data_IF_051902218987
#
_entry.id   IF_051902218987
#
_cell.length_a   1.000
_cell.length_b   1.000
_cell.length_c   1.000
_cell.angle_alpha   90.00
_cell.angle_beta   90.00
_cell.angle_gamma   90.00
#
_symmetry.space_group_name_H-M   'P 1'
#
loop_
_entity.id
_entity.type
_entity.pdbx_description
1 polymer ?
#
# COMPACT_ATOMS: atom_id res chain seq x y z
N UNK A 1 3.79 33.65 -19.51
CA UNK A 1 2.35 32.57 -19.17
C UNK A 1 2.79 31.28 -18.61
N UNK A 2 2.84 31.37 -17.17
CA UNK A 2 3.16 29.59 -16.24
C UNK A 2 1.92 28.48 -16.71
N UNK A 3 1.94 28.27 -17.72
CA UNK A 3 1.35 27.00 -17.86
C UNK A 3 2.07 25.89 -16.75
N UNK A 4 1.09 25.63 -15.53
CA UNK A 4 1.46 25.10 -14.41
C UNK A 4 1.00 23.88 -15.36
N UNK A 5 1.80 23.18 -15.23
CA UNK A 5 1.91 21.69 -16.14
C UNK A 5 1.07 20.83 -14.88
N UNK A 6 -0.29 20.41 -14.79
CA UNK A 6 -1.23 19.41 -14.43
C UNK A 6 -0.58 18.18 -14.76
N UNK A 7 -1.30 17.00 -13.09
CA UNK A 7 -0.93 15.93 -13.65
C UNK A 7 -1.72 15.35 -14.52
N UNK A 8 -1.14 14.32 -15.37
CA UNK A 8 -2.20 13.99 -16.89
C UNK A 8 -3.59 12.79 -16.37
N UNK A 9 -3.96 12.79 -16.75
CA UNK A 9 -5.14 11.58 -16.66
C UNK A 9 -4.77 10.17 -17.03
N UNK A 10 -4.94 9.13 -16.01
CA UNK A 10 -4.35 8.36 -16.16
C UNK A 10 -4.64 7.25 -17.36
N UNK A 11 -5.68 7.30 -18.19
CA UNK A 11 -6.29 7.40 -19.64
C UNK A 11 -5.08 7.51 -20.19
N UNK A 12 -4.61 8.67 -20.29
CA UNK A 12 -3.70 9.62 -21.04
C UNK A 12 -2.22 9.01 -20.91
N UNK A 13 -1.93 8.38 -19.98
CA UNK A 13 -0.71 7.71 -19.74
C UNK A 13 -0.76 6.30 -19.80
N UNK A 14 -1.99 6.01 -19.28
CA UNK A 14 -2.29 4.41 -20.27
C UNK A 14 -1.84 4.07 -21.77
N UNK A 15 -2.22 5.07 -22.27
CA UNK A 15 -2.38 5.00 -23.83
C UNK A 15 -0.58 5.28 -24.36
N UNK A 16 -0.01 6.11 -23.47
CA UNK A 16 1.17 6.15 -23.94
C UNK A 16 2.25 5.12 -23.86
N UNK A 17 1.49 3.98 -22.11
CA UNK A 17 2.29 3.36 -21.89
C UNK A 17 2.35 1.87 -23.08
N UNK A 18 0.75 1.52 -23.31
CA UNK A 18 0.89 1.19 -24.92
C UNK A 18 1.33 1.16 -25.99
N UNK A 19 1.93 2.08 -26.04
CA UNK A 19 2.92 2.46 -27.02
C UNK A 19 4.20 2.70 -26.85
N UNK A 20 4.35 2.35 -25.36
CA UNK A 20 5.74 1.89 -24.91
C UNK A 20 6.72 2.85 -24.44
N UNK A 21 6.07 4.17 -24.17
CA UNK A 21 6.95 5.13 -23.64
C UNK A 21 6.80 5.33 -22.34
N UNK A 22 7.63 6.21 -22.05
CA UNK A 22 7.89 6.59 -20.43
C UNK A 22 6.35 7.18 -19.82
N UNK A 23 6.25 6.92 -18.50
CA UNK A 23 5.67 8.16 -17.77
C UNK A 23 6.23 7.73 -16.49
N UNK A 24 5.96 9.09 -16.09
CA UNK A 24 6.71 9.83 -15.10
C UNK A 24 5.70 9.36 -13.76
N UNK A 25 5.69 8.66 -12.63
CA UNK A 25 4.83 8.54 -11.45
C UNK A 25 5.22 8.98 -10.39
N UNK A 26 4.58 9.41 -9.62
CA UNK A 26 5.35 10.24 -8.41
C UNK A 26 4.19 10.11 -7.02
N UNK A 27 4.85 9.22 -6.22
CA UNK A 27 4.47 9.24 -4.85
C UNK A 27 3.50 10.24 -4.40
N UNK A 28 3.44 10.27 -2.72
CA UNK A 28 2.43 11.12 -2.05
C UNK A 28 4.06 11.77 -1.28
N UNK A 29 3.73 12.71 -1.01
CA UNK A 29 4.70 13.83 -0.34
C UNK A 29 5.14 13.36 0.86
N UNK A 30 4.57 13.03 2.15
CA UNK A 30 4.90 11.95 3.31
C UNK A 30 4.78 11.06 3.20
N UNK A 31 5.05 9.67 1.96
CA UNK A 31 6.09 8.67 1.94
C UNK A 31 7.42 8.85 0.94
N UNK A 32 7.65 8.87 0.06
CA UNK A 32 9.41 9.07 -0.82
C UNK A 32 9.32 10.38 -1.06
N UNK A 33 7.99 11.15 -1.76
CA UNK A 33 8.08 12.19 -2.36
C UNK A 33 9.51 12.11 -3.62
N UNK A 34 9.40 11.14 -4.17
CA UNK A 34 10.07 11.01 -5.39
C UNK A 34 9.21 10.37 -6.68
N UNK A 35 9.88 10.62 -7.90
CA UNK A 35 9.55 10.24 -8.75
C UNK A 35 10.64 9.74 -10.05
N UNK A 36 9.75 8.44 -10.67
CA UNK A 36 10.23 7.30 -11.38
C UNK A 36 10.02 7.73 -12.49
N UNK A 37 10.94 7.16 -13.36
CA UNK A 37 10.86 6.86 -14.82
C UNK A 37 9.90 5.18 -15.01
N UNK A 38 9.14 5.38 -15.73
CA UNK A 38 8.34 3.64 -15.73
C UNK A 38 7.68 3.45 -17.10
N UNK A 39 8.27 2.37 -17.97
CA UNK A 39 8.38 1.52 -19.06
C UNK A 39 8.01 0.29 -18.86
N UNK A 40 6.83 -0.25 -19.93
CA UNK A 40 6.59 -1.86 -19.60
C UNK A 40 8.19 -2.37 -20.20
N UNK A 41 7.67 -4.09 -19.61
CA UNK A 41 9.44 -4.82 -19.47
C UNK A 41 9.63 -5.38 -20.86
N UNK A 42 8.33 -5.66 -21.42
CA UNK A 42 8.30 -6.60 -22.98
C UNK A 42 8.81 -5.26 -23.71
N UNK A 43 8.70 -3.76 -23.66
CA UNK A 43 8.74 -2.81 -24.54
C UNK A 43 10.28 -2.22 -24.48
N UNK A 44 11.30 -2.38 -23.52
CA UNK A 44 11.92 -2.09 -23.00
C UNK A 44 12.97 -2.68 -24.54
N UNK A 45 13.91 -1.45 -24.58
CA UNK A 45 14.68 -1.35 -25.61
C UNK A 45 16.39 -0.97 -25.12
N UNK A 46 17.80 -1.02 -25.73
CA UNK A 46 19.10 -0.67 -25.29
C UNK A 46 18.74 0.73 -25.47
N UNK A 47 18.43 1.42 -26.10
CA UNK A 47 18.20 2.91 -25.54
C UNK A 47 17.36 3.42 -24.89
N UNK A 48 16.40 2.81 -24.84
CA UNK A 48 15.07 3.00 -23.38
C UNK A 48 15.88 2.96 -22.04
N UNK A 49 17.18 1.69 -21.73
CA UNK A 49 17.80 1.81 -20.46
C UNK A 49 18.50 2.96 -20.62
N UNK A 50 19.53 3.23 -22.22
CA UNK A 50 20.22 4.32 -21.79
C UNK A 50 19.80 5.65 -21.64
N UNK A 51 17.98 5.44 -21.87
CA UNK A 51 17.66 6.75 -21.32
C UNK A 51 17.12 6.98 -19.90
N UNK A 52 17.06 5.61 -19.30
CA UNK A 52 16.76 5.65 -18.04
C UNK A 52 17.80 6.15 -17.28
N UNK A 53 19.30 5.28 -17.24
CA UNK A 53 20.54 5.45 -16.81
C UNK A 53 21.07 7.27 -17.04
N UNK A 54 20.92 7.79 -17.99
CA UNK A 54 21.33 9.26 -18.52
C UNK A 54 20.54 10.01 -17.53
N UNK A 55 18.96 9.90 -17.57
CA UNK A 55 18.28 10.88 -17.14
C UNK A 55 17.49 10.86 -15.65
N UNK A 56 17.66 9.20 -15.22
CA UNK A 56 16.77 9.19 -13.93
C UNK A 56 18.03 8.82 -13.05
N UNK A 57 19.21 8.50 -13.15
CA UNK A 57 20.16 8.46 -12.23
C UNK A 57 20.55 7.28 -11.49
N UNK A 58 18.78 7.08 -10.70
CA UNK A 58 18.58 6.17 -9.78
C UNK A 58 19.27 4.70 -9.90
N UNK A 59 18.27 3.83 -9.24
CA UNK A 59 18.38 2.44 -9.56
C UNK A 59 17.20 1.83 -10.12
N UNK A 60 18.43 0.91 -11.24
CA UNK A 60 17.41 0.41 -12.35
C UNK A 60 16.69 -1.12 -12.16
N UNK A 61 15.20 -1.07 -11.99
CA UNK A 61 14.85 -1.98 -11.57
C UNK A 61 13.71 -2.65 -12.18
N UNK A 62 13.44 -3.77 -12.03
CA UNK A 62 12.23 -4.52 -12.74
C UNK A 62 11.32 -5.21 -12.03
N UNK A 63 10.15 -4.24 -11.78
CA UNK A 63 9.07 -5.03 -11.00
C UNK A 63 8.45 -5.79 -11.86
N UNK A 64 7.86 -6.99 -10.85
CA UNK A 64 7.23 -8.18 -11.59
C UNK A 64 6.26 -8.58 -10.80
N UNK A 65 5.37 -9.32 -10.80
CA UNK A 65 4.57 -9.94 -10.08
C UNK A 65 5.02 -11.18 -9.26
N UNK A 66 4.45 -11.34 -7.80
CA UNK A 66 4.71 -11.94 -7.03
C UNK A 66 4.86 -13.66 -7.61
N UNK A 67 3.85 -13.95 -8.26
CA UNK A 67 3.65 -15.33 -8.88
C UNK A 67 4.62 -15.32 -10.16
N UNK A 68 5.29 -14.40 -10.83
CA UNK A 68 6.36 -14.77 -11.41
C UNK A 68 7.51 -14.59 -11.13
N UNK A 69 7.39 -14.09 -10.00
CA UNK A 69 9.06 -13.82 -9.15
C UNK A 69 9.07 -15.45 -8.47
N UNK A 70 7.85 -16.34 -7.99
CA UNK A 70 7.77 -17.72 -7.76
C UNK A 70 8.35 -19.00 -8.91
N UNK A 71 7.54 -18.50 -10.18
CA UNK A 71 8.18 -19.14 -11.33
C UNK A 71 9.40 -19.18 -11.55
N UNK A 72 9.82 -18.30 -11.71
CA UNK A 72 11.37 -17.97 -11.37
C UNK A 72 12.33 -18.14 -10.83
N UNK A 73 11.94 -18.66 -9.34
CA UNK A 73 12.37 -18.85 -7.96
C UNK A 73 13.76 -17.92 -7.66
N UNK A 74 12.86 -16.89 -7.81
CA UNK A 74 13.67 -15.47 -7.23
C UNK A 74 13.43 -14.99 -5.76
N UNK A 75 14.01 -15.62 -4.67
CA UNK A 75 13.75 -15.38 -3.64
C UNK A 75 14.09 -14.15 -3.22
N UNK A 76 13.85 -13.71 -2.15
CA UNK A 76 14.23 -12.21 -1.30
C UNK A 76 15.47 -11.93 -1.04
N UNK A 77 16.11 -10.72 -1.20
CA UNK A 77 17.67 -10.69 -1.34
C UNK A 77 18.18 -10.97 0.03
N UNK A 78 16.93 -10.47 0.91
CA UNK A 78 17.46 -10.71 2.30
C UNK A 78 16.64 -11.86 3.30
N UNK A 79 16.84 -12.38 4.12
CA UNK A 79 16.02 -13.13 5.07
C UNK A 79 15.09 -12.30 5.94
N UNK A 80 15.61 -11.34 6.72
CA UNK A 80 15.30 -10.20 7.48
C UNK A 80 15.30 -8.78 6.61
N UNK A 81 14.41 -8.20 5.93
CA UNK A 81 14.29 -6.75 5.42
C UNK A 81 14.09 -5.82 6.43
N UNK A 82 15.10 -5.53 6.95
CA UNK A 82 15.15 -4.10 7.70
C UNK A 82 15.11 -2.82 7.43
N UNK A 83 14.55 -2.41 5.62
CA UNK A 83 14.85 -1.56 5.38
C UNK A 83 13.74 -0.47 5.63
N UNK A 84 13.38 0.75 6.08
CA UNK A 84 12.66 1.30 6.22
C UNK A 84 11.30 1.69 5.90
N UNK A 85 10.99 1.01 4.34
CA UNK A 85 9.60 1.00 3.51
C UNK A 85 9.95 -0.40 3.09
N UNK A 86 10.29 -0.94 3.34
CA UNK A 86 10.28 -2.43 3.21
C UNK A 86 10.43 -3.05 1.70
N UNK A 87 11.27 -1.97 1.32
CA UNK A 87 11.45 -2.37 -0.65
C UNK A 87 11.67 -3.80 -0.37
N UNK A 88 10.96 -4.82 -1.53
CA UNK A 88 11.08 -6.07 -1.77
C UNK A 88 11.80 -6.44 -2.92
N UNK A 89 13.07 -6.41 -2.60
CA UNK A 89 14.26 -6.55 -3.54
C UNK A 89 14.55 -8.30 -3.65
N UNK A 90 14.60 -9.14 -4.55
CA UNK A 90 15.12 -10.14 -5.08
C UNK A 90 16.70 -10.17 -4.80
N UNK A 91 17.15 -11.41 -5.11
CA UNK A 91 18.44 -11.46 -5.61
C UNK A 91 18.53 -10.98 -6.63
N UNK A 92 19.68 -10.52 -7.65
CA UNK A 92 19.92 -9.95 -8.39
C UNK A 92 20.09 -10.81 -9.68
N UNK A 93 19.62 -10.71 -10.96
CA UNK A 93 19.97 -11.25 -11.82
C UNK A 93 20.49 -10.80 -13.09
N UNK A 94 21.06 -11.69 -14.23
CA UNK A 94 21.52 -11.65 -15.51
C UNK A 94 20.62 -12.81 -16.63
N UNK A 95 20.18 -12.25 -17.99
CA UNK A 95 19.87 -13.37 -18.43
C UNK A 95 21.22 -14.06 -19.63
N UNK A 96 20.89 -15.59 -19.35
CA UNK A 96 22.27 -16.05 -19.19
C UNK A 96 22.42 -16.10 -21.71
N UNK A 97 21.14 -16.91 -22.78
CA UNK A 97 21.55 -16.53 -23.10
C UNK A 97 21.75 -15.14 -24.17
N UNK A 98 22.90 -14.88 -24.80
CA UNK A 98 22.35 -13.58 -25.70
C UNK A 98 23.22 -12.60 -25.29
N UNK A 99 23.32 -12.84 -23.61
CA UNK A 99 24.28 -11.41 -22.98
C UNK A 99 25.88 -11.73 -23.02
N UNK A 100 26.37 -10.77 -22.52
CA UNK A 100 27.68 -10.62 -22.12
C UNK A 100 28.08 -10.70 -20.81
N UNK A 101 28.59 -9.56 -20.18
CA UNK A 101 28.46 -9.61 -18.66
C UNK A 101 27.41 -9.02 -17.78
N UNK A 102 26.29 -8.39 -18.75
CA UNK A 102 25.00 -8.60 -17.92
C UNK A 102 25.11 -7.21 -17.79
N UNK A 103 26.10 -5.78 -17.97
CA UNK A 103 26.28 -4.96 -17.72
C UNK A 103 25.68 -3.39 -18.75
N UNK A 104 25.75 -3.93 -20.10
CA UNK A 104 25.52 -3.32 -20.84
C UNK A 104 24.17 -2.83 -21.18
N UNK A 105 23.54 -1.61 -22.01
CA UNK A 105 21.96 -1.51 -22.07
C UNK A 105 21.32 -2.58 -22.73
N UNK A 106 21.97 -3.27 -23.85
CA UNK A 106 21.84 -4.57 -24.22
C UNK A 106 21.54 -5.47 -23.33
N UNK A 107 22.34 -5.71 -22.68
CA UNK A 107 22.46 -7.00 -21.48
C UNK A 107 21.20 -6.58 -20.94
N UNK A 108 20.81 -5.86 -20.17
CA UNK A 108 19.97 -5.43 -19.09
C UNK A 108 18.87 -5.18 -19.92
N UNK A 109 18.59 -4.50 -21.07
CA UNK A 109 17.50 -4.74 -21.99
C UNK A 109 16.81 -5.92 -21.95
N UNK A 110 17.52 -7.26 -22.58
CA UNK A 110 17.23 -8.18 -22.33
C UNK A 110 16.91 -9.42 -21.65
N UNK A 111 17.77 -9.05 -20.10
CA UNK A 111 17.18 -9.39 -19.10
C UNK A 111 16.06 -8.65 -18.50
N UNK A 112 15.78 -7.90 -18.75
CA UNK A 112 14.26 -7.03 -17.92
C UNK A 112 13.08 -7.67 -19.39
N UNK A 113 13.41 -7.74 -20.32
CA UNK A 113 12.42 -8.10 -21.38
C UNK A 113 12.20 -9.99 -20.86
N UNK A 114 13.50 -10.39 -20.40
CA UNK A 114 13.26 -11.96 -20.23
C UNK A 114 12.27 -12.25 -18.73
N UNK A 115 12.60 -11.27 -17.80
CA UNK A 115 11.73 -11.46 -16.68
C UNK A 115 10.38 -11.37 -16.81
N UNK A 116 10.21 -10.06 -18.02
CA UNK A 116 8.09 -10.17 -18.55
C UNK A 116 8.10 -11.76 -19.41
N UNK A 117 9.21 -12.20 -19.88
CA UNK A 117 8.29 -13.52 -20.87
C UNK A 117 8.12 -14.53 -20.31
N UNK A 118 6.84 -14.92 -20.14
CA UNK A 118 5.87 -16.13 -19.35
C UNK A 118 7.00 -17.98 -19.72
N UNK A 119 7.52 -17.86 -21.51
CA UNK A 119 8.36 -18.92 -21.41
C UNK A 119 9.83 -19.19 -20.91
N UNK A 120 10.73 -17.87 -20.05
CA UNK A 120 12.02 -17.79 -19.45
C UNK A 120 11.74 -19.08 -18.22
N UNK A 121 12.09 -19.57 -17.73
CA UNK A 121 12.33 -20.42 -16.92
C UNK A 121 13.86 -19.76 -15.77
N UNK A 122 14.06 -20.64 -14.75
CA UNK A 122 14.95 -20.03 -13.73
C UNK A 122 16.15 -20.33 -14.10
N UNK A 123 16.30 -21.27 -15.05
CA UNK A 123 17.85 -22.12 -15.73
C UNK A 123 18.17 -20.59 -16.58
N UNK A 124 17.43 -19.85 -17.10
CA UNK A 124 18.07 -19.26 -18.07
C UNK A 124 18.67 -17.97 -17.48
N UNK A 125 18.59 -17.62 -16.10
CA UNK A 125 19.15 -16.25 -15.42
C UNK A 125 20.26 -17.11 -14.67
N UNK A 126 21.54 -16.68 -14.36
CA UNK A 126 22.53 -16.19 -14.01
C UNK A 126 22.15 -15.12 -12.41
N UNK A 127 22.52 -15.86 -11.67
CA UNK A 127 22.08 -15.57 -10.03
C UNK A 127 24.11 -15.28 -9.25
N UNK A 128 24.58 -14.08 -8.47
CA UNK A 128 23.74 -12.84 -8.90
C UNK A 128 24.00 -12.10 -10.27
N UNK A 129 23.32 -10.83 -10.35
CA UNK A 129 23.25 -10.36 -11.94
C UNK A 129 23.51 -8.92 -11.60
N UNK A 130 23.00 -7.97 -12.51
CA UNK A 130 23.10 -6.63 -12.83
C UNK A 130 21.83 -5.62 -12.91
N UNK A 131 20.37 -6.78 -12.60
CA UNK A 131 19.10 -5.98 -12.75
C UNK A 131 18.62 -7.10 -11.80
N UNK A 132 18.06 -5.46 -10.58
CA UNK A 132 17.22 -5.36 -9.51
C UNK A 132 15.75 -6.01 -9.68
N UNK A 133 15.50 -7.48 -9.74
CA UNK A 133 14.18 -7.58 -9.38
C UNK A 133 13.38 -7.09 -8.13
N UNK A 134 12.18 -6.77 -8.38
CA UNK A 134 11.11 -5.87 -7.48
C UNK A 134 10.21 -6.98 -7.45
N UNK A 135 9.55 -7.50 -5.74
CA UNK A 135 8.01 -8.23 -6.27
C UNK A 135 7.23 -6.63 -5.99
N UNK A 136 5.95 -6.60 -6.96
CA UNK A 136 4.62 -5.86 -7.16
C UNK A 136 4.22 -7.31 -5.64
N UNK A 137 3.26 -6.18 -5.04
CA UNK A 137 2.15 -6.63 -3.95
C UNK A 137 1.09 -7.36 -4.64
N UNK A 138 0.50 -8.24 -4.40
CA UNK A 138 -0.73 -8.83 -5.30
C UNK A 138 -2.14 -7.52 -4.26
N UNK A 139 -2.69 -7.63 -6.32
CA UNK A 139 -3.64 -6.37 -5.92
C UNK A 139 -3.15 -5.06 -6.32
N UNK A 140 -1.75 -4.96 -6.38
CA UNK A 140 -0.81 -3.36 -7.04
C UNK A 140 -0.89 -2.96 -6.08
N UNK A 141 -1.24 -1.27 -6.39
CA UNK A 141 -1.45 -0.11 -5.87
C UNK A 141 -2.50 -0.11 -4.64
N UNK A 142 -3.51 -0.76 -4.53
CA UNK A 142 -4.71 -1.19 -4.25
C UNK A 142 -4.45 -1.83 -2.87
N UNK A 143 -2.95 -2.52 -2.46
CA UNK A 143 -2.81 -2.76 -1.41
C UNK A 143 -1.52 -1.88 -0.78
N UNK A 144 -0.79 -1.44 -1.68
CA UNK A 144 0.51 -0.88 -1.56
C UNK A 144 0.94 0.26 -2.50
N UNK A 145 0.69 1.54 -1.60
CA UNK A 145 0.82 2.75 -2.68
C UNK A 145 2.40 3.08 -2.96
N UNK A 146 3.02 2.08 -3.55
CA UNK A 146 4.47 2.69 -4.34
C UNK A 146 4.89 1.98 -5.41
N UNK A 147 6.09 3.01 -6.21
CA UNK A 147 6.22 3.19 -7.54
C UNK A 147 6.27 1.21 -7.95
N UNK A 148 6.98 0.43 -7.35
CA UNK A 148 6.82 -1.10 -7.78
C UNK A 148 5.34 -1.65 -8.19
N UNK A 149 4.52 -1.22 -7.25
CA UNK A 149 3.06 -1.71 -7.29
C UNK A 149 2.55 -0.74 -8.64
N UNK A 150 2.66 0.51 -8.58
CA UNK A 150 1.76 1.08 -9.46
C UNK A 150 2.98 1.03 -11.15
N UNK A 151 3.86 0.25 -11.53
CA UNK A 151 4.28 -0.22 -12.37
C UNK A 151 3.99 -0.94 -12.79
N UNK A 152 3.66 -2.16 -11.90
CA UNK A 152 2.48 -3.50 -12.71
C UNK A 152 1.21 -3.43 -13.06
N UNK A 153 0.23 -2.70 -12.58
CA UNK A 153 -0.43 -1.99 -12.66
C UNK A 153 -0.88 -1.26 -13.68
N UNK A 154 0.74 -0.52 -14.62
CA UNK A 154 0.48 0.45 -15.33
C UNK A 154 0.67 -0.25 -16.89
N UNK A 155 1.38 -1.84 -16.31
CA UNK A 155 1.23 -2.72 -17.02
C UNK A 155 0.29 -3.34 -17.54
N UNK A 156 -0.83 -3.84 -16.06
CA UNK A 156 -1.74 -4.67 -16.92
C UNK A 156 -2.99 -4.36 -17.05
N UNK A 157 -3.21 -2.81 -16.79
CA UNK A 157 -4.10 -1.76 -17.21
C UNK A 157 -3.98 -1.44 -18.50
N UNK A 158 -2.73 -1.38 -18.90
CA UNK A 158 -2.17 -0.99 -20.55
C UNK A 158 -2.64 -2.30 -21.58
N UNK A 159 -3.15 -3.73 -20.87
CA UNK A 159 -2.88 -4.85 -21.94
C UNK A 159 -1.85 -5.74 -21.64
N UNK A 160 -0.72 -5.21 -21.50
CA UNK A 160 0.70 -5.56 -21.68
C UNK A 160 1.02 -6.89 -20.26
N UNK A 161 2.47 -7.25 -20.35
CA UNK A 161 2.71 -8.10 -19.65
C UNK A 161 2.96 -7.39 -18.04
N UNK A 162 2.57 -8.26 -17.06
CA UNK A 162 2.17 -7.33 -15.63
C UNK A 162 3.99 -7.25 -14.99
N UNK A 163 4.79 -6.61 -15.95
CA UNK A 163 6.07 -6.65 -15.32
C UNK A 163 6.71 -5.05 -16.05
N UNK A 164 7.53 -4.05 -15.74
CA UNK A 164 8.47 -2.92 -15.94
C UNK A 164 9.63 -2.74 -15.76
N UNK A 165 10.03 -1.85 -16.21
CA UNK A 165 11.43 -1.25 -15.65
C UNK A 165 10.86 0.53 -15.16
N UNK A 166 11.74 0.22 -14.02
CA UNK A 166 11.95 1.62 -13.16
C UNK A 166 13.13 1.89 -12.88
N UNK A 167 13.23 3.36 -12.63
CA UNK A 167 14.22 4.16 -12.21
C UNK A 167 13.88 5.44 -11.42
N UNK A 168 14.67 5.50 -10.20
CA UNK A 168 14.09 6.99 -9.39
C UNK A 168 15.13 7.75 -10.42
N UNK A 169 14.21 9.38 -10.39
CA UNK A 169 14.58 10.20 -11.00
C UNK A 169 15.55 11.20 -10.08
N UNK A 170 16.60 11.59 -10.50
CA UNK A 170 17.68 12.60 -9.23
C UNK A 170 18.03 13.76 -10.39
N UNK A 171 18.37 15.14 -9.63
CA UNK A 171 18.74 15.94 -10.21
C UNK A 171 20.15 15.82 -10.69
N UNK A 172 20.98 16.89 -11.13
CA UNK A 172 22.38 16.79 -11.68
C UNK A 172 23.00 16.90 -10.18
N UNK A 173 22.83 17.07 -9.37
CA UNK A 173 23.98 17.34 -8.05
C UNK A 173 23.39 16.11 -7.48
N UNK A 174 23.00 14.94 -7.95
CA UNK A 174 22.73 13.99 -7.03
C UNK A 174 21.66 14.10 -5.98
N UNK A 175 20.51 15.49 -5.49
CA UNK A 175 19.81 14.93 -4.60
C UNK A 175 18.42 14.62 -5.66
N UNK A 176 17.68 13.99 -4.98
CA UNK A 176 15.87 13.64 -5.39
C UNK A 176 15.58 14.72 -6.03
N UNK A 177 15.22 14.20 -7.01
CA UNK A 177 14.29 15.58 -8.11
C UNK A 177 12.64 15.41 -7.07
N UNK A 178 12.11 16.70 -6.93
CA UNK A 178 10.71 16.49 -6.50
C UNK A 178 9.92 17.18 -7.42
N UNK A 179 8.57 17.97 -7.30
CA UNK A 179 7.29 18.16 -8.30
C UNK A 179 8.10 18.99 -9.27
N UNK A 180 8.72 20.09 -8.74
CA UNK A 180 9.22 21.32 -9.57
C UNK A 180 10.39 20.72 -10.85
N UNK A 181 10.80 20.20 -10.36
CA UNK A 181 11.81 19.34 -11.19
C UNK A 181 11.21 18.22 -12.56
N UNK A 182 10.73 17.74 -11.33
CA UNK A 182 9.68 16.65 -12.16
C UNK A 182 9.07 17.17 -13.46
N UNK A 183 8.06 17.83 -13.84
CA UNK A 183 7.75 18.52 -14.32
C UNK A 183 8.39 19.51 -15.54
N UNK A 184 9.56 20.04 -14.90
CA UNK A 184 10.76 20.27 -16.35
C UNK A 184 10.92 19.04 -16.91
N UNK A 185 11.20 18.27 -16.39
CA UNK A 185 12.20 17.14 -16.84
C UNK A 185 10.93 16.25 -17.73
N UNK A 186 9.43 15.87 -17.50
CA UNK A 186 8.49 15.84 -18.27
C UNK A 186 8.31 16.81 -19.48
N UNK A 187 8.70 18.04 -19.16
CA UNK A 187 8.41 19.03 -20.32
C UNK A 187 9.75 18.89 -21.65
N UNK A 188 10.96 18.85 -21.17
CA UNK A 188 11.56 18.46 -22.00
C UNK A 188 11.79 17.38 -22.73
N UNK A 189 11.08 15.83 -21.99
CA UNK A 189 11.20 14.51 -22.61
C UNK A 189 9.26 14.58 -22.84
N UNK A 190 8.89 15.43 -23.56
CA UNK A 190 7.22 15.05 -23.64
C UNK A 190 6.62 14.07 -22.91
N UNK A 191 7.08 13.84 -22.01
CA UNK A 191 6.31 13.11 -20.92
C UNK A 191 4.84 13.12 -19.87
N UNK A 192 4.32 12.23 -19.92
CA UNK A 192 3.06 11.96 -19.02
C UNK A 192 3.91 12.17 -17.51
N UNK A 193 3.00 13.09 -16.37
CA UNK A 193 3.30 12.75 -14.92
C UNK A 193 1.75 12.69 -14.30
N UNK A 194 1.55 11.49 -13.50
CA UNK A 194 0.83 10.70 -12.78
C UNK A 194 1.11 10.90 -11.25
N UNK A 195 -0.16 10.88 -10.76
CA UNK A 195 0.20 10.37 -9.16
C UNK A 195 -0.23 8.80 -8.99
N UNK A 196 0.34 8.41 -7.70
CA UNK A 196 -0.33 7.44 -7.45
C UNK A 196 -1.39 7.04 -7.11
N UNK A 197 -1.91 8.07 -6.20
CA UNK A 197 -2.91 8.34 -5.96
C UNK A 197 -4.03 8.67 -6.56
N UNK A 198 -3.89 9.41 -7.76
CA UNK A 198 -4.94 9.01 -8.91
C UNK A 198 -4.68 7.78 -9.51
N UNK A 199 -3.93 6.97 -9.75
CA UNK A 199 -4.28 5.69 -10.30
C UNK A 199 -4.72 4.59 -9.44
N UNK A 200 -4.84 4.74 -8.20
CA UNK A 200 -5.58 4.22 -7.32
C UNK A 200 -6.72 4.65 -7.48
N UNK A 201 -7.17 6.25 -7.18
CA UNK A 201 -8.36 6.15 -7.52
C UNK A 201 -9.50 5.85 -8.65
N UNK A 202 -8.10 6.09 -9.87
CA UNK A 202 -8.73 4.97 -11.32
C UNK A 202 -9.10 3.91 -10.98
N UNK A 203 -8.56 2.91 -10.09
CA UNK A 203 -8.61 1.67 -10.02
C UNK A 203 -9.84 1.59 -9.02
N UNK A 204 -10.46 1.99 -8.12
CA UNK A 204 -10.89 2.00 -7.54
C UNK A 204 -12.28 2.20 -7.93
N UNK A 205 -12.40 3.16 -8.80
CA UNK A 205 -13.86 3.21 -9.50
C UNK A 205 -13.79 2.32 -10.81
N UNK A 206 -12.77 1.81 -11.41
CA UNK A 206 -12.72 0.64 -12.17
C UNK A 206 -13.08 -0.82 -11.51
N UNK A 207 -12.73 -1.24 -10.50
CA UNK A 207 -12.33 -2.08 -9.85
C UNK A 207 -12.82 -2.24 -8.56
N UNK A 208 -14.10 -2.96 -8.10
CA UNK A 208 -14.93 -3.11 -6.45
C UNK A 208 -14.46 -4.39 -6.00
N UNK A 209 -13.33 -4.49 -5.20
CA UNK A 209 -12.81 -5.00 -4.26
C UNK A 209 -13.70 -6.08 -3.28
N UNK A 210 -15.17 -5.11 -3.19
CA UNK A 210 -15.95 -5.59 -2.07
C UNK A 210 -17.06 -5.71 -2.53
N UNK A 211 -17.71 -6.70 -2.15
CA UNK A 211 -19.51 -6.67 -2.62
C UNK A 211 -19.99 -6.34 -0.93
N UNK A 212 -20.97 -5.37 -1.25
CA UNK A 212 -22.10 -4.66 -0.51
C UNK A 212 -22.95 -5.90 0.06
N UNK A 213 -23.28 -6.13 1.23
CA UNK A 213 -24.40 -6.81 1.35
C UNK A 213 -26.02 -5.89 2.06
N UNK A 214 -26.75 -6.91 2.85
CA UNK A 214 -28.19 -6.17 2.96
C UNK A 214 -27.45 -5.07 4.20
N UNK A 215 -28.08 -4.15 4.52
CA UNK A 215 -28.61 -3.66 5.39
C UNK A 215 -29.56 -4.06 6.36
N UNK A 216 -29.09 -3.88 7.91
CA UNK A 216 -30.00 -4.18 8.78
C UNK A 216 -30.02 -3.09 9.86
N UNK A 217 -31.17 -3.13 10.69
CA UNK A 217 -30.93 -2.34 12.13
C UNK A 217 -30.22 -2.54 12.76
N UNK A 218 -30.01 -1.97 14.41
CA UNK A 218 -28.95 -2.83 15.18
C UNK A 218 -29.18 -1.77 16.26
N UNK A 219 -30.16 -1.64 17.35
CA UNK A 219 -30.07 -1.62 18.34
C UNK A 219 -28.90 -2.69 19.22
N UNK A 220 -28.04 -1.40 20.42
CA UNK A 220 -27.12 -2.15 21.14
C UNK A 220 -26.85 -1.02 22.14
N UNK A 221 -26.27 -1.85 23.31
CA UNK A 221 -26.12 -1.06 24.46
C UNK A 221 -25.63 0.35 24.14
N UNK A 222 -24.62 0.82 23.50
CA UNK A 222 -23.97 2.46 23.11
C UNK A 222 -24.47 2.71 22.12
N UNK A 223 -25.95 2.19 21.79
CA UNK A 223 -26.64 3.52 20.67
C UNK A 223 -27.10 2.34 19.31
N UNK A 224 -28.27 2.97 18.67
CA UNK A 224 -28.94 2.57 17.47
C UNK A 224 -28.23 2.92 16.28
N UNK A 225 -27.86 1.66 15.56
CA UNK A 225 -27.01 1.93 14.48
C UNK A 225 -27.52 1.34 13.35
N UNK A 226 -27.20 1.38 12.04
CA UNK A 226 -27.48 0.45 10.71
C UNK A 226 -26.60 -0.53 10.50
N UNK A 227 -26.57 -1.38 10.21
CA UNK A 227 -25.30 -2.88 10.13
C UNK A 227 -25.67 -3.01 8.39
N UNK A 228 -23.78 -2.82 8.05
CA UNK A 228 -23.88 -3.40 6.58
C UNK A 228 -23.03 -4.62 6.40
N UNK A 229 -22.46 -5.86 5.99
CA UNK A 229 -21.84 -6.33 5.95
C UNK A 229 -21.19 -6.25 4.40
N UNK A 230 -19.75 -6.10 4.15
CA UNK A 230 -18.99 -6.62 3.01
C UNK A 230 -18.43 -7.74 2.49
N UNK A 231 -18.26 -8.27 1.60
CA UNK A 231 -17.61 -9.20 1.54
C UNK A 231 -16.42 -8.49 0.77
N UNK A 232 -14.76 -8.92 0.91
CA UNK A 232 -13.97 -9.01 0.51
C UNK A 232 -13.68 -10.10 -1.35
N UNK A 233 -13.65 -9.45 -2.04
CA UNK A 233 -13.88 -10.63 -3.24
C UNK A 233 -12.87 -11.31 -3.59
N UNK A 234 -11.57 -11.19 -3.12
CA UNK A 234 -10.21 -11.53 -3.37
C UNK A 234 -10.03 -12.88 -2.02
N UNK A 235 -10.81 -13.07 -0.92
CA UNK A 235 -10.51 -13.78 0.22
C UNK A 235 -11.67 -14.70 0.65
N UNK A 236 -12.51 -13.98 0.43
CA UNK A 236 -13.84 -13.85 1.06
C UNK A 236 -14.03 -13.44 2.30
N UNK A 237 -13.22 -12.93 3.22
CA UNK A 237 -13.37 -12.63 4.60
C UNK A 237 -14.67 -11.26 4.44
N UNK A 238 -15.33 -11.68 5.44
CA UNK A 238 -16.22 -10.39 5.56
C UNK A 238 -15.79 -9.33 6.75
N UNK A 239 -16.16 -7.93 6.36
CA UNK A 239 -16.39 -6.97 6.97
C UNK A 239 -17.96 -6.13 7.60
N UNK A 240 -17.49 -5.43 8.33
CA UNK A 240 -18.84 -5.10 8.66
C UNK A 240 -18.80 -3.45 8.95
N UNK A 241 -19.95 -2.68 8.54
CA UNK A 241 -19.67 -1.51 9.14
C UNK A 241 -21.27 -1.35 9.88
N UNK A 242 -20.83 -0.41 10.47
CA UNK A 242 -21.82 0.33 11.75
C UNK A 242 -21.89 1.53 11.54
N UNK A 243 -23.46 2.24 10.90
CA UNK A 243 -23.32 3.33 10.65
C UNK A 243 -24.52 4.26 11.32
N UNK A 244 -24.64 5.46 11.57
CA UNK A 244 -25.52 6.29 12.28
C UNK A 244 -25.79 7.47 10.90
N UNK A 245 -26.92 8.03 11.02
CA UNK A 245 -27.37 9.64 10.03
C UNK A 245 -26.77 9.26 8.51
N UNK A 246 -26.60 10.26 8.06
CA UNK A 246 -26.82 10.36 6.35
C UNK A 246 -25.60 11.76 6.11
N UNK A 247 -25.39 11.29 4.79
CA UNK A 247 -24.19 12.67 4.45
C UNK A 247 -24.13 12.65 3.13
N UNK A 248 -23.27 13.94 2.54
CA UNK A 248 -22.90 13.98 1.36
C UNK A 248 -21.13 13.88 1.23
N UNK A 249 -20.73 13.25 -0.04
CA UNK A 249 -19.56 13.04 0.01
C UNK A 249 -18.33 14.28 0.35
N UNK A 250 -19.33 15.40 0.09
CA UNK A 250 -17.84 16.67 1.05
C UNK A 250 -18.46 16.95 2.12
N UNK A 251 -19.18 16.61 2.72
CA UNK A 251 -19.39 16.69 3.98
C UNK A 251 -18.33 15.80 5.43
N UNK A 252 -17.14 16.47 5.73
CA UNK A 252 -16.76 15.91 7.09
C UNK A 252 -17.91 14.46 8.11
N UNK A 253 -16.96 13.48 7.55
CA UNK A 253 -17.99 12.20 8.30
C UNK A 253 -17.43 11.88 9.89
N UNK A 254 -17.63 11.41 10.79
CA UNK A 254 -16.67 10.60 11.89
C UNK A 254 -16.36 9.46 11.66
N UNK A 255 -15.55 8.94 11.07
CA UNK A 255 -15.39 7.39 11.37
C UNK A 255 -13.95 7.02 11.76
N UNK A 256 -14.68 5.41 12.41
CA UNK A 256 -13.30 5.15 13.11
C UNK A 256 -12.94 3.39 12.02
N UNK A 257 -11.76 3.54 11.91
CA UNK A 257 -11.08 2.08 11.38
C UNK A 257 -10.72 1.42 12.44
N UNK A 258 -11.68 0.52 12.45
CA UNK A 258 -11.26 -0.87 13.61
C UNK A 258 -10.84 -2.23 13.61
N UNK A 259 -9.86 -2.16 13.61
CA UNK A 259 -9.68 -4.04 13.05
C UNK A 259 -9.37 -4.99 14.24
N UNK A 260 -10.62 -6.13 13.77
CA UNK A 260 -11.11 -6.76 14.91
C UNK A 260 -10.24 -7.49 16.06
N UNK A 261 -10.35 -7.69 17.10
CA UNK A 261 -9.54 -8.00 17.91
C UNK A 261 -10.48 -9.22 19.48
N UNK A 262 -10.46 -10.47 18.83
CA UNK A 262 -11.93 -11.29 19.43
C UNK A 262 -11.59 -11.12 20.63
N UNK A 263 -10.39 -10.97 21.09
CA UNK A 263 -10.21 -10.65 22.54
C UNK A 263 -10.55 -9.66 23.35
N UNK A 264 -10.38 -8.69 23.02
CA UNK A 264 -10.62 -7.59 23.64
C UNK A 264 -12.34 -7.13 23.58
N UNK A 265 -12.70 -7.36 21.83
CA UNK A 265 -13.59 -6.47 21.81
C UNK A 265 -15.07 -7.96 21.85
N UNK A 266 -14.78 -9.00 22.26
CA UNK A 266 -16.09 -9.89 22.38
C UNK A 266 -15.75 -11.30 23.88
N UNK A 267 -14.30 -10.66 24.62
CA UNK A 267 -14.26 -11.38 25.53
C UNK A 267 -13.29 -10.48 26.90
N UNK A 268 -13.78 -9.10 26.48
CA UNK A 268 -13.38 -7.93 27.41
C UNK A 268 -11.83 -8.24 28.21
N UNK A 269 -10.77 -8.68 27.08
CA UNK A 269 -9.59 -9.31 27.88
C UNK A 269 -8.99 -7.49 28.30
N UNK A 270 -8.36 -7.48 29.30
CA UNK A 270 -7.67 -6.25 29.79
C UNK A 270 -6.39 -6.50 28.88
N UNK A 271 -5.66 -7.39 28.41
CA UNK A 271 -4.29 -6.91 27.72
C UNK A 271 -4.15 -6.10 26.48
N UNK A 272 -5.35 -5.32 26.27
CA UNK A 272 -5.43 -4.33 24.94
C UNK A 272 -6.56 -3.42 25.97
N UNK A 273 -6.27 -2.20 24.89
CA UNK A 273 -7.50 -1.18 24.90
C UNK A 273 -8.87 -1.10 23.38
N UNK A 274 -8.82 -2.19 22.91
CA UNK A 274 -9.61 -2.65 21.85
C UNK A 274 -11.07 -2.42 22.05
N UNK A 275 -11.53 -3.51 22.63
CA UNK A 275 -12.98 -3.40 23.16
C UNK A 275 -13.42 -1.87 23.65
N UNK A 276 -12.81 -1.54 24.91
CA UNK A 276 -13.08 0.23 24.78
C UNK A 276 -13.40 1.15 24.25
N UNK A 277 -11.92 1.21 23.17
CA UNK A 277 -12.12 1.59 22.02
C UNK A 277 -13.30 1.85 21.07
N UNK A 278 -13.83 0.68 20.71
CA UNK A 278 -14.83 -0.04 19.89
C UNK A 278 -15.98 0.89 20.52
N UNK A 279 -16.41 0.68 21.69
CA UNK A 279 -17.71 1.05 22.49
C UNK A 279 -17.27 2.62 22.70
N UNK A 280 -16.06 2.99 22.96
CA UNK A 280 -15.83 4.45 22.95
C UNK A 280 -16.72 5.03 21.56
N UNK A 281 -15.85 4.06 20.60
CA UNK A 281 -16.07 4.97 19.31
C UNK A 281 -18.00 4.51 18.65
N UNK A 282 -18.69 3.79 19.18
CA UNK A 282 -19.97 3.74 18.88
C UNK A 282 -20.77 4.93 19.80
N UNK A 283 -20.29 4.93 21.20
CA UNK A 283 -21.12 6.31 22.32
C UNK A 283 -20.60 7.52 21.19
N UNK A 284 -19.73 7.98 21.01
CA UNK A 284 -19.39 9.20 20.20
C UNK A 284 -19.84 9.31 18.85
N UNK A 285 -19.99 8.36 18.12
CA UNK A 285 -20.84 8.65 16.83
C UNK A 285 -22.38 8.45 17.27
N UNK A 286 -22.72 8.06 18.59
CA UNK A 286 -24.56 8.00 18.80
C UNK A 286 -24.46 9.74 19.19
N UNK A 287 -23.65 10.20 19.91
CA UNK A 287 -23.83 11.28 20.28
C UNK A 287 -23.45 12.70 19.46
N UNK A 288 -22.79 12.40 18.28
CA UNK A 288 -22.52 12.98 17.42
C UNK A 288 -23.85 13.08 16.06
N UNK A 289 -24.62 11.60 16.12
CA UNK A 289 -25.59 11.39 15.45
C UNK A 289 -25.95 11.05 14.07
N UNK A 290 -24.24 11.23 13.62
CA UNK A 290 -23.87 10.82 12.24
C UNK A 290 -22.05 10.33 12.39
N UNK A 291 -22.00 8.94 11.60
CA UNK A 291 -20.63 8.25 11.27
C UNK A 291 -20.71 7.17 11.36
N UNK A 292 -19.40 6.52 11.33
CA UNK A 292 -19.73 4.86 10.68
C UNK A 292 -18.01 4.29 11.69
N UNK A 293 -18.56 2.87 12.10
CA UNK A 293 -17.00 2.25 11.87
C UNK A 293 -17.30 1.21 11.34
N UNK A 294 -15.97 1.20 10.35
CA UNK A 294 -15.41 0.17 9.90
C UNK A 294 -14.78 -0.88 10.39
N UNK A 295 -15.62 -2.30 10.62
CA UNK A 295 -14.76 -3.48 11.19
C UNK A 295 -13.95 -4.27 10.18
N UNK A 296 -12.82 -3.97 10.74
CA UNK A 296 -12.45 -4.92 9.52
C UNK A 296 -11.67 -6.48 10.42
N UNK A 297 -11.97 -7.41 9.22
CA UNK A 297 -11.79 -9.34 9.73
C UNK A 297 -10.40 -9.35 10.01
N UNK A 298 -9.33 -8.44 10.58
CA UNK A 298 -7.86 -8.28 10.34
C UNK A 298 -7.22 -8.47 12.17
N UNK A 299 -7.60 -9.54 12.41
CA UNK A 299 -7.20 -10.41 13.63
C UNK A 299 -5.67 -10.21 13.63
N UNK A 300 -5.25 -9.71 15.04
CA UNK A 300 -3.74 -9.58 15.52
C UNK A 300 -2.88 -8.50 14.64
N UNK A 301 -3.33 -7.18 14.25
CA UNK A 301 -2.98 -6.25 12.80
C UNK A 301 -2.64 -7.51 11.51
N UNK A 302 -3.64 -8.46 11.39
CA UNK A 302 -3.74 -8.97 9.97
C UNK A 302 -2.24 -10.40 10.10
N UNK A 303 -2.06 -10.91 11.28
CA UNK A 303 -1.21 -12.11 11.61
C UNK A 303 -2.19 -13.45 11.98
N UNK A 304 -3.50 -12.83 11.83
CA UNK A 304 -4.62 -14.00 12.58
C UNK A 304 -4.51 -14.07 14.09
N UNK A 305 -5.86 -14.80 14.56
CA UNK A 305 -6.09 -15.24 15.97
C UNK A 305 -5.19 -16.28 16.45
N UNK A 306 -4.50 -17.50 15.86
CA UNK A 306 -3.14 -18.20 16.40
C UNK A 306 -1.80 -17.90 16.97
N UNK A 307 -1.26 -16.78 16.13
CA UNK A 307 0.15 -15.72 15.87
C UNK A 307 -0.44 -14.68 17.08
N UNK A 308 -1.30 -14.15 16.92
CA UNK A 308 -1.77 -13.32 17.90
C UNK A 308 -1.79 -13.92 19.50
N UNK A 309 -2.34 -15.14 19.56
CA UNK A 309 -1.72 -15.91 21.07
C UNK A 309 -0.58 -16.30 21.14
N UNK A 310 0.32 -16.95 19.85
CA UNK A 310 1.63 -17.52 20.34
C UNK A 310 2.17 -15.72 20.52
N UNK A 311 2.10 -14.71 20.02
CA UNK A 311 2.57 -13.23 20.64
C UNK A 311 2.32 -12.76 22.08
N UNK A 312 1.16 -13.46 22.46
CA UNK A 312 0.82 -13.41 24.04
C UNK A 312 1.61 -14.35 25.08
N UNK A 313 2.08 -15.24 24.37
CA UNK A 313 2.86 -16.10 24.87
C UNK A 313 4.16 -15.95 25.07
N UNK A 314 5.04 -15.16 24.04
CA UNK A 314 6.35 -14.68 24.00
C UNK A 314 6.10 -13.66 24.85
N UNK A 315 5.41 -12.73 25.06
CA UNK A 315 5.24 -11.40 25.51
C UNK A 315 5.07 -11.87 27.37
N UNK A 316 4.29 -12.93 27.20
CA UNK A 316 4.57 -13.41 28.92
C UNK A 316 6.26 -13.68 29.33
N UNK A 317 6.89 -14.40 28.36
CA UNK A 317 8.31 -14.62 28.53
C UNK A 317 9.05 -13.54 28.62
N UNK A 318 8.94 -11.93 28.17
CA UNK A 318 9.45 -10.85 28.57
C UNK A 318 9.93 -10.19 27.17
N UNK A 319 8.97 -10.48 25.92
CA UNK A 319 8.98 -9.60 24.86
C UNK A 319 8.09 -8.46 24.94
N UNK A 320 8.02 -7.43 23.78
CA UNK A 320 7.01 -6.86 23.77
C UNK A 320 6.24 -6.87 22.45
N UNK A 321 5.18 -6.05 22.10
CA UNK A 321 4.47 -6.12 21.17
C UNK A 321 5.39 -6.43 19.88
N UNK A 322 6.06 -5.80 19.64
CA UNK A 322 6.18 -5.57 18.13
C UNK A 322 7.87 -6.90 18.51
N UNK A 323 8.46 -6.89 19.01
CA UNK A 323 9.58 -8.39 19.32
C UNK A 323 8.79 -9.57 19.15
N UNK A 324 7.72 -9.75 20.18
CA UNK A 324 7.08 -10.76 19.44
C UNK A 324 6.68 -11.12 18.13
N UNK A 325 5.73 -10.50 17.24
CA UNK A 325 5.82 -10.15 16.22
C UNK A 325 6.26 -10.48 15.25
N UNK A 326 8.01 -10.23 15.38
CA UNK A 326 9.34 -10.46 14.71
C UNK A 326 9.65 -11.87 15.09
N UNK A 327 9.75 -12.29 16.04
CA UNK A 327 10.30 -13.63 16.39
C UNK A 327 8.72 -14.45 15.42
N UNK A 328 7.94 -14.56 15.67
CA UNK A 328 6.94 -14.79 14.69
C UNK A 328 7.02 -14.88 13.42
N UNK A 329 8.10 -14.07 12.81
CA UNK A 329 8.03 -13.71 11.18
C UNK A 329 7.38 -13.06 10.69
N UNK A 330 6.94 -12.04 11.60
CA UNK A 330 5.64 -11.15 10.73
C UNK A 330 6.35 -9.33 10.93
N UNK A 331 5.79 -8.99 9.81
CA UNK A 331 6.15 -6.96 10.31
C UNK A 331 5.38 -6.73 11.92
N UNK A 332 5.64 -5.25 11.86
CA UNK A 332 4.71 -5.21 13.54
C UNK A 332 3.51 -4.58 12.84
N UNK A 333 3.51 -4.41 11.58
CA UNK A 333 1.63 -4.04 11.10
C UNK A 333 1.69 -4.56 9.80
N UNK A 334 0.91 -5.77 9.36
CA UNK A 334 0.29 -6.74 8.30
C UNK A 334 -0.64 -6.04 7.97
N UNK A 335 -1.68 -5.10 8.49
CA UNK A 335 -3.26 -4.32 7.82
C UNK A 335 -3.03 -4.08 6.45
N UNK A 336 -3.99 -4.77 5.71
CA UNK A 336 -4.14 -3.74 4.70
C UNK A 336 -5.90 -2.56 4.81
N UNK A 337 -5.09 -1.10 4.46
CA UNK A 337 -6.16 -0.27 4.53
C UNK A 337 -6.98 0.21 3.24
N UNK A 338 -6.70 -0.35 2.30
CA UNK A 338 -7.00 -0.69 0.65
C UNK A 338 -8.89 -1.01 0.91
N UNK A 339 -9.02 -2.01 1.70
CA UNK A 339 -10.05 -2.84 1.49
C UNK A 339 -10.94 -1.64 2.39
N UNK A 340 -10.84 -1.27 3.57
CA UNK A 340 -11.21 -0.53 4.52
C UNK A 340 -11.82 1.16 3.69
N UNK A 341 -10.55 1.54 2.65
CA UNK A 341 -10.93 3.60 2.13
C UNK A 341 -11.67 2.84 1.14
N UNK A 342 -11.94 1.96 0.26
CA UNK A 342 -12.97 0.99 -0.50
C UNK A 342 -14.37 1.22 0.53
N UNK A 343 -14.50 0.46 1.54
CA UNK A 343 -15.89 0.26 2.22
C UNK A 343 -16.30 1.83 2.43
N UNK A 344 -15.20 2.87 2.78
CA UNK A 344 -15.61 4.17 3.05
C UNK A 344 -15.95 4.90 1.88
N UNK A 345 -15.38 4.39 0.89
CA UNK A 345 -15.79 5.30 -0.16
C UNK A 345 -17.33 4.95 -1.00
N UNK A 346 -17.28 3.24 -1.03
CA UNK A 346 -19.13 2.41 -0.99
C UNK A 346 -19.90 3.20 -0.38
N UNK A 347 -19.50 3.56 1.03
CA UNK A 347 -20.68 4.27 1.94
C UNK A 347 -20.34 6.10 1.60
N UNK A 348 -20.17 6.48 0.68
CA UNK A 348 -20.34 7.58 0.40
C UNK A 348 -19.65 8.61 0.93
N UNK A 349 -18.48 8.36 1.56
CA UNK A 349 -17.16 9.22 2.51
C UNK A 349 -16.61 9.66 1.97
N UNK A 350 -16.25 10.76 1.41
CA UNK A 350 -14.72 11.90 0.82
C UNK A 350 -13.64 12.26 1.86
N UNK A 351 -14.81 12.88 2.88
CA UNK A 351 -14.06 13.78 4.20
C UNK A 351 -14.18 13.21 5.00
N UNK A 352 -13.07 13.22 6.31
CA UNK A 352 -13.26 12.15 7.30
C UNK A 352 -12.62 12.86 8.42
N UNK A 353 -13.40 12.98 9.72
CA UNK A 353 -13.25 13.07 10.78
C UNK A 353 -12.40 11.74 11.25
N UNK A 354 -11.47 11.33 11.27
CA UNK A 354 -10.88 9.93 11.94
C UNK A 354 -10.65 9.58 13.39
N UNK A 355 -11.23 9.02 13.68
CA UNK A 355 -10.97 8.65 15.44
C UNK A 355 -10.24 7.78 15.54
N UNK A 356 -8.67 8.18 16.27
CA UNK A 356 -7.24 7.41 16.04
C UNK A 356 -6.58 8.24 16.58
N UNK A 357 -5.37 7.46 17.90
CA UNK A 357 -4.28 7.76 18.28
C UNK A 357 -3.03 7.74 17.07
N UNK A 358 -3.36 6.59 16.09
CA UNK A 358 -2.15 5.85 14.92
C UNK A 358 -2.05 7.11 14.19
N UNK A 359 -0.66 7.83 14.18
CA UNK A 359 -0.80 8.49 13.27
C UNK A 359 -0.51 8.28 11.67
N UNK A 360 0.31 6.59 11.65
CA UNK A 360 0.33 5.94 10.52
C UNK A 360 -1.35 5.46 10.02
N UNK A 361 -2.17 5.09 10.84
CA UNK A 361 -3.57 5.01 9.72
C UNK A 361 -3.94 5.92 9.16
N UNK A 362 -3.19 7.47 9.48
CA UNK A 362 -3.80 8.95 8.32
C UNK A 362 -2.93 8.86 7.48
N UNK A 363 -1.88 8.26 6.98
CA UNK A 363 -1.08 8.19 5.70
C UNK A 363 -1.46 6.81 4.81
N UNK A 364 -1.94 6.09 5.34
CA UNK A 364 -2.83 4.62 4.76
C UNK A 364 -3.88 5.14 3.90
N UNK A 365 -4.92 6.10 4.57
CA UNK A 365 -6.25 5.97 4.27
C UNK A 365 -6.01 7.54 2.83
N UNK A 366 -5.16 8.19 3.72
CA UNK A 366 -5.11 9.69 2.29
C UNK A 366 -4.47 8.84 1.37
N UNK A 367 -3.51 8.12 1.05
CA UNK A 367 -2.76 7.19 -0.38
C UNK A 367 -4.07 6.79 -0.88
N UNK A 368 -5.24 6.50 -0.57
CA UNK A 368 -6.51 5.99 -1.18
C UNK A 368 -7.47 7.39 -1.47
N UNK A 369 -7.15 8.11 -1.45
CA UNK A 369 -7.43 9.52 -1.80
C UNK A 369 -9.22 9.86 -0.65
N UNK A 370 -9.16 9.76 0.26
CA UNK A 370 -9.43 9.90 1.36
C UNK A 370 -9.15 11.29 1.63
N UNK A 371 -9.90 12.58 2.00
CA UNK A 371 -9.33 13.63 2.75
C UNK A 371 -9.74 13.33 4.47
N UNK A 372 -8.65 13.80 5.16
CA UNK A 372 -8.93 13.44 6.70
C UNK A 372 -8.30 14.94 6.85
N UNK A 373 -9.80 15.47 7.20
CA UNK A 373 -10.08 16.64 7.76
C UNK A 373 -9.50 17.22 9.14
N UNK A 374 -9.63 15.94 9.88
CA UNK A 374 -9.24 16.05 11.51
C UNK A 374 -9.09 14.71 12.44
N UNK A 375 -7.92 14.81 12.91
CA UNK A 375 -7.97 13.62 14.21
C UNK A 375 -8.69 13.77 15.38
N UNK A 376 -9.80 13.05 15.85
CA UNK A 376 -10.05 12.94 16.64
C UNK A 376 -9.47 11.88 17.73
N UNK A 377 -9.26 12.21 18.70
CA UNK A 377 -8.32 11.64 19.72
C UNK A 377 -9.41 10.48 20.44
N UNK A 378 -8.62 9.35 20.75
CA UNK A 378 -9.56 8.20 21.12
C UNK A 378 -8.94 7.62 22.47
N UNK A 379 -8.37 8.57 23.92
CA UNK A 379 -7.92 7.83 24.72
C UNK A 379 -8.35 7.08 25.52
N UNK A 380 -7.84 5.84 26.34
CA UNK A 380 -8.43 4.77 27.03
C UNK A 380 -7.34 4.58 28.28
N UNK A 381 -7.91 5.07 29.57
CA UNK A 381 -7.60 4.87 30.81
C UNK A 381 -6.40 3.50 31.04
N UNK A 382 -5.21 3.63 31.56
CA UNK A 382 -4.31 2.29 31.39
C UNK A 382 -4.95 1.52 32.72
N UNK A 383 -4.92 0.42 32.78
CA UNK A 383 -5.37 -0.54 33.15
C UNK A 383 -4.25 -1.04 34.06
N UNK A 384 -3.77 -2.22 35.07
CA UNK A 384 -2.25 -3.20 35.30
C UNK A 384 -2.09 -3.94 34.35
N UNK A 385 -2.76 -4.61 33.62
CA UNK A 385 -2.88 -5.61 32.60
C UNK A 385 -1.94 -5.28 31.17
N UNK A 386 -2.67 -3.71 31.01
CA UNK A 386 -2.21 -2.72 29.60
C UNK A 386 -1.22 -2.10 29.33
N UNK A 387 -0.67 -1.78 30.35
CA UNK A 387 0.16 -0.49 30.82
C UNK A 387 1.22 -0.45 29.81
N UNK A 388 2.06 -1.87 29.74
CA UNK A 388 2.89 -2.06 29.14
C UNK A 388 2.84 -2.17 27.77
N UNK A 389 1.75 -2.72 27.41
CA UNK A 389 1.26 -2.50 25.78
C UNK A 389 1.13 -0.93 25.21
N UNK A 390 0.42 -0.62 25.96
CA UNK A 390 0.15 1.51 25.89
C UNK A 390 1.30 2.01 26.00
N UNK A 391 2.61 1.46 26.69
CA UNK A 391 3.85 2.12 26.84
C UNK A 391 4.36 1.59 25.45
N UNK A 392 5.09 0.55 25.23
CA UNK A 392 4.96 0.16 23.55
C UNK A 392 4.25 0.59 22.40
N UNK A 393 3.22 1.22 22.40
CA UNK A 393 2.58 1.67 21.63
C UNK A 393 3.03 3.40 21.33
N UNK A 394 3.07 3.85 22.04
CA UNK A 394 3.58 5.46 22.84
C UNK A 394 4.85 5.44 22.30
N UNK A 395 5.92 4.60 22.52
CA UNK A 395 7.30 4.81 22.51
C UNK A 395 8.03 4.25 21.47
N UNK A 396 7.56 2.48 20.59
CA UNK A 396 7.53 2.13 19.62
C UNK A 396 7.07 2.37 18.09
N UNK A 397 5.76 2.63 18.52
CA UNK A 397 4.90 3.18 17.08
C UNK A 397 4.19 4.26 17.10
N UNK A 398 4.88 5.39 17.77
CA UNK A 398 4.41 6.57 17.31
C UNK A 398 3.16 7.15 17.97
N UNK A 399 2.43 6.24 18.54
CA UNK A 399 1.15 6.49 19.11
C UNK A 399 0.94 7.84 19.89
N UNK A 400 0.07 8.70 19.48
CA UNK A 400 -0.67 9.88 20.57
C UNK A 400 -1.57 9.15 21.42
N UNK A 401 -1.10 9.14 22.67
CA UNK A 401 -1.80 8.49 23.85
C UNK A 401 -1.57 9.59 24.75
#
# INVERSE_FOLDING_TARGET
MDYELELSSIEAALEDFRQGKFVIVVDDEDRENEGDFITAAEMITPEKVNFMLRNGRGVLCAPITMSRAAELELDHQVVENTSMLGTPFTVTVDLLEGCTTGVSTHDRAATIRALADPSRKPSDFGRPGHINPLYAQDKGVLRRAGHTEAAVDLARLSGLKPAAALIEILNEDGTMARMPQLKEVAREHNLKIISIRDLIAYRLKQESLVERGVEADMPTADGHFHIIPFRQKSNGLEHVVLYKGTWTEDEPVLVRMHSSCMTGDIFGSQRCDCGEQLHKSMRMIEKEGKGLIVYLSQEGRGIGLMNKIAAYKLQEQGDDTVDANIHLGFRPDEREYGVGAQILREMGVGKIRLITNNPVKRVGLESYGLTIVENVPIVVEPNDYNRRYLETKRTRMGHKL
#
